data_IF_938906542724
#
_entry.id   IF_938906542724
#
_cell.length_a   1.000
_cell.length_b   1.000
_cell.length_c   1.000
_cell.angle_alpha   90.00
_cell.angle_beta   90.00
_cell.angle_gamma   90.00
#
_symmetry.space_group_name_H-M   'P 1'
#
loop_
_entity.id
_entity.type
_entity.pdbx_description
1 polymer ?
#
# COMPACT_ATOMS: atom_id res chain seq x y z
N UNK A 1 14.14 -12.97 6.78
CA UNK A 1 14.86 -13.21 5.57
C UNK A 1 13.21 -13.45 4.83
N UNK A 2 13.16 -12.54 3.69
CA UNK A 2 11.96 -12.64 2.51
C UNK A 2 11.66 -13.54 1.68
N UNK A 3 10.75 -13.98 1.68
CA UNK A 3 10.21 -15.47 0.67
C UNK A 3 10.10 -14.94 -0.86
N UNK A 4 9.53 -13.58 -1.10
CA UNK A 4 9.62 -13.20 -2.51
C UNK A 4 9.74 -11.55 -2.65
N UNK A 5 10.06 -11.17 -3.83
CA UNK A 5 10.48 -9.34 -3.99
C UNK A 5 9.72 -9.27 -5.66
N UNK A 6 8.35 -8.55 -5.18
CA UNK A 6 8.17 -7.38 -6.36
C UNK A 6 8.64 -6.28 -6.77
N UNK A 7 9.31 -6.17 -7.81
CA UNK A 7 9.43 -4.72 -8.23
C UNK A 7 9.38 -4.20 -10.16
N UNK A 8 9.19 -3.22 -9.73
CA UNK A 8 9.42 -2.37 -11.33
C UNK A 8 10.84 -3.19 -12.61
N UNK A 9 10.49 -2.70 -13.15
CA UNK A 9 11.67 -3.27 -14.48
C UNK A 9 11.65 -1.95 -15.45
N UNK A 10 12.19 -1.91 -16.56
CA UNK A 10 12.44 -1.17 -17.72
C UNK A 10 11.72 -1.02 -18.45
N UNK A 11 10.16 -1.79 -18.59
CA UNK A 11 9.03 -1.96 -19.06
C UNK A 11 8.23 -1.73 -18.57
N UNK A 12 7.60 -1.58 -16.98
CA UNK A 12 6.73 -1.66 -16.26
C UNK A 12 6.89 -0.93 -14.42
N UNK A 13 6.46 -0.05 -14.81
CA UNK A 13 6.80 0.79 -13.21
C UNK A 13 5.71 -0.27 -12.43
N UNK A 14 5.98 -0.90 -11.32
CA UNK A 14 5.03 -0.99 -10.44
C UNK A 14 4.91 -0.18 -8.75
N UNK A 15 3.87 0.91 -9.42
CA UNK A 15 3.60 1.72 -8.53
C UNK A 15 2.26 2.19 -8.72
N UNK A 16 1.71 2.20 -7.29
CA UNK A 16 0.22 2.63 -7.41
C UNK A 16 -0.91 1.97 -7.91
N UNK A 17 -1.94 2.02 -8.80
CA UNK A 17 -2.55 1.39 -9.39
C UNK A 17 -1.90 0.23 -9.63
N UNK A 18 -0.86 0.33 -10.83
CA UNK A 18 -0.46 -1.07 -10.95
C UNK A 18 0.02 -2.49 -9.79
N UNK A 19 0.63 -1.86 -8.71
CA UNK A 19 1.11 -2.39 -7.50
C UNK A 19 -0.43 -2.74 -6.98
N UNK A 20 -1.30 -2.48 -6.43
CA UNK A 20 -2.68 -2.38 -6.29
C UNK A 20 -3.07 -4.46 -6.83
N UNK A 21 -2.92 -4.06 -8.29
CA UNK A 21 -3.59 -4.89 -9.12
C UNK A 21 -2.74 -5.90 -9.00
N UNK A 22 -1.50 -5.91 -9.18
CA UNK A 22 -0.34 -7.16 -8.79
C UNK A 22 -0.85 -7.68 -7.66
N UNK A 23 -1.00 -6.67 -6.55
CA UNK A 23 -1.30 -7.83 -5.46
C UNK A 23 -2.42 -8.35 -5.10
N UNK A 24 -3.52 -7.59 -5.75
CA UNK A 24 -4.76 -8.15 -5.68
C UNK A 24 -4.83 -9.39 -6.42
N UNK A 25 -4.19 -9.54 -7.41
CA UNK A 25 -3.63 -10.85 -8.54
C UNK A 25 -2.99 -11.65 -7.74
N UNK A 26 -2.08 -11.49 -6.82
CA UNK A 26 -2.20 -12.43 -6.31
C UNK A 26 -2.39 -12.43 -4.89
N UNK A 27 -2.50 -12.38 -3.91
CA UNK A 27 -3.20 -12.25 -2.60
C UNK A 27 -4.78 -12.35 -2.27
N UNK A 28 -5.00 -11.64 -3.62
CA UNK A 28 -6.79 -11.48 -3.24
C UNK A 28 -7.20 -9.99 -2.85
N UNK A 29 -8.02 -9.55 -3.15
CA UNK A 29 -8.38 -8.16 -2.85
C UNK A 29 -8.76 -8.42 -1.21
N UNK A 30 -8.38 -7.40 -0.84
CA UNK A 30 -8.14 -7.84 1.12
C UNK A 30 -8.10 -8.85 1.81
N UNK A 31 -6.82 -9.43 0.67
CA UNK A 31 -6.33 -11.05 1.41
C UNK A 31 -4.82 -10.13 1.45
N UNK A 32 -4.60 -9.02 1.55
CA UNK A 32 -3.47 -8.53 2.13
C UNK A 32 -2.94 -7.92 3.16
N UNK A 33 -2.32 -7.43 4.09
CA UNK A 33 -1.94 -6.15 4.60
C UNK A 33 -0.76 -5.09 4.01
N UNK A 34 -1.24 -4.17 3.88
CA UNK A 34 0.12 -3.24 2.87
C UNK A 34 1.00 -1.88 4.10
N UNK A 35 2.18 -2.05 4.04
CA UNK A 35 2.71 -1.07 4.91
C UNK A 35 3.23 -0.10 3.59
N UNK A 36 2.95 1.31 4.23
CA UNK A 36 3.47 2.42 2.85
C UNK A 36 3.94 3.76 3.57
N UNK A 37 4.50 4.36 2.80
CA UNK A 37 4.99 6.10 3.49
C UNK A 37 4.75 6.72 2.49
N UNK A 38 4.03 6.48 1.18
CA UNK A 38 3.78 7.63 0.56
C UNK A 38 1.98 7.74 -0.41
N UNK A 39 1.69 8.94 -0.57
CA UNK A 39 0.24 9.71 -1.05
C UNK A 39 -0.13 8.34 -1.97
N UNK A 40 1.34 7.73 -2.90
CA UNK A 40 1.13 7.05 -3.74
C UNK A 40 0.50 5.38 -3.97
N UNK A 41 1.11 5.01 -2.61
CA UNK A 41 -0.10 3.63 -1.80
C UNK A 41 -1.72 3.72 -1.92
N UNK A 42 -2.34 4.85 -1.79
CA UNK A 42 -3.61 5.16 -1.64
C UNK A 42 -4.19 4.00 -2.58
N UNK A 43 -3.90 3.31 -3.58
CA UNK A 43 -5.11 2.28 -4.25
C UNK A 43 -4.23 0.83 -3.72
N UNK A 44 -2.77 1.09 -2.97
CA UNK A 44 -2.59 -0.28 -2.26
C UNK A 44 -3.33 -0.49 -1.29
N UNK A 45 -3.83 0.57 -0.47
CA UNK A 45 -4.44 0.42 0.54
C UNK A 45 -5.89 0.41 0.84
N UNK A 46 -6.30 1.03 -0.38
CA UNK A 46 -7.97 0.85 -0.34
C UNK A 46 -7.89 -0.91 -1.18
N UNK A 47 -7.02 -1.96 -1.45
CA UNK A 47 -7.13 -2.86 -2.08
C UNK A 47 -6.67 -3.88 -0.66
N UNK A 48 -6.05 -3.27 0.43
CA UNK A 48 -5.38 -3.94 1.62
C UNK A 48 -6.64 -4.22 2.27
N UNK A 49 -6.30 -5.41 3.37
CA UNK A 49 -7.46 -5.95 4.71
C UNK A 49 -6.95 -4.49 5.52
N UNK A 50 -5.37 -4.32 6.09
CA UNK A 50 -5.01 -3.57 6.77
C UNK A 50 -4.07 -1.89 6.09
N UNK A 51 -4.62 -0.95 6.24
CA UNK A 51 -3.30 0.21 5.93
C UNK A 51 -2.63 0.27 6.74
N UNK A 52 -1.35 -0.32 6.56
CA UNK A 52 0.01 0.28 7.57
C UNK A 52 0.35 1.64 7.48
N UNK A 53 0.11 2.78 7.94
CA UNK A 53 0.77 4.21 7.60
C UNK A 53 2.13 4.88 8.31
N UNK A 54 3.40 4.66 7.79
CA UNK A 54 4.66 4.66 8.09
C UNK A 54 4.94 6.04 8.01
N UNK A 55 5.59 7.19 8.58
CA UNK A 55 6.15 8.47 8.66
C UNK A 55 5.52 9.10 7.52
N UNK A 56 4.06 9.13 7.05
CA UNK A 56 3.34 10.14 6.37
C UNK A 56 2.72 11.32 7.35
N UNK A 57 2.72 12.25 6.09
CA UNK A 57 2.41 13.61 6.66
C UNK A 57 0.68 13.96 6.83
N UNK A 58 0.05 14.13 8.04
CA UNK A 58 -1.23 14.20 8.46
C UNK A 58 -2.14 14.74 7.07
N UNK A 59 -2.09 15.08 6.20
CA UNK A 59 -3.04 15.37 4.60
C UNK A 59 -3.58 13.36 4.63
N UNK A 60 -2.41 12.65 4.17
CA UNK A 60 -2.37 11.33 3.95
C UNK A 60 -3.23 10.70 4.77
N UNK A 61 -2.80 10.79 6.69
CA UNK A 61 -3.85 10.04 7.48
C UNK A 61 -5.32 10.58 7.42
N UNK A 62 -5.59 11.98 7.06
CA UNK A 62 -6.72 12.43 6.66
C UNK A 62 -7.27 11.65 5.41
N UNK A 63 -6.91 11.24 4.40
CA UNK A 63 -7.26 10.72 2.89
C UNK A 63 -7.60 9.13 3.38
N UNK A 64 -6.66 8.46 4.45
CA UNK A 64 -7.33 7.01 4.60
C UNK A 64 -8.23 6.83 6.21
N UNK A 65 -8.69 8.00 6.61
CA UNK A 65 -9.61 7.96 7.72
C UNK A 65 -10.70 6.77 7.76
N UNK A 66 -11.02 6.35 5.74
CA UNK A 66 -12.29 5.50 5.65
C UNK A 66 -11.42 4.19 5.61
N UNK A 67 -10.58 3.78 5.84
CA UNK A 67 -10.23 2.56 5.93
C UNK A 67 -9.39 2.10 7.19
N UNK A 68 -9.56 0.71 6.92
CA UNK A 68 -9.21 0.41 8.77
C UNK A 68 -7.40 0.19 8.53
N UNK A 69 -6.84 1.38 9.32
CA UNK A 69 -5.63 1.51 9.36
C UNK A 69 -4.79 1.50 10.69
N UNK A 70 -3.45 1.35 10.52
CA UNK A 70 -2.88 1.24 11.37
C UNK A 70 -1.65 2.12 11.29
N UNK A 71 -1.30 3.25 12.10
CA UNK A 71 -0.26 4.48 11.97
C UNK A 71 0.85 4.27 12.97
N UNK A 72 1.91 3.57 12.28
CA UNK A 72 3.04 3.09 12.97
C UNK A 72 4.19 4.68 13.52
N UNK A 73 4.12 5.48 12.67
CA UNK A 73 4.41 6.30 13.14
C UNK A 73 4.14 8.33 11.45
N UNK A 74 4.61 9.28 12.51
CA UNK A 74 3.74 10.57 11.80
C UNK A 74 5.14 10.94 11.37
N UNK A 75 4.94 11.59 9.92
CA UNK A 75 5.95 12.45 9.63
C UNK A 75 5.93 14.36 10.73
#
# INVERSE_FOLDING_TARGET
LFDDVMASNKHFNLSSHNKADKLVERFGKQGFDYIGDHMRDLPVWEASNLAILVNVPAKVIRKTQHLNTLILSKK
#
